data_IF_599296588024
#
_entry.id   IF_599296588024
#
_cell.length_a   1.000
_cell.length_b   1.000
_cell.length_c   1.000
_cell.angle_alpha   90.00
_cell.angle_beta   90.00
_cell.angle_gamma   90.00
#
_symmetry.space_group_name_H-M   'P 1'
#
loop_
_entity.id
_entity.type
_entity.pdbx_description
1 polymer ?
#
# COMPACT_ATOMS: atom_id res chain seq x y z
N UNK A 1 -5.55 -17.08 -17.91
CA UNK A 1 -4.32 -17.00 -17.65
C UNK A 1 -3.63 -16.15 -17.02
N UNK A 2 -4.15 -14.41 -16.92
CA UNK A 2 -4.09 -13.23 -16.73
C UNK A 2 -4.13 -12.94 -15.16
N UNK A 3 -4.87 -13.99 -14.11
CA UNK A 3 -5.13 -14.29 -13.05
C UNK A 3 -3.79 -15.06 -12.51
N UNK A 4 -3.44 -16.19 -12.76
CA UNK A 4 -2.50 -16.42 -12.11
C UNK A 4 -1.08 -16.25 -12.69
N UNK A 5 -1.09 -15.36 -13.46
CA UNK A 5 0.16 -14.36 -14.01
C UNK A 5 0.49 -13.24 -12.57
N UNK A 6 -0.98 -12.27 -12.37
CA UNK A 6 -0.93 -11.71 -11.46
C UNK A 6 -0.52 -12.45 -10.08
N UNK A 7 -1.19 -13.47 -9.61
CA UNK A 7 -0.39 -14.47 -8.78
C UNK A 7 1.15 -14.37 -8.57
N UNK A 8 1.71 -14.68 -9.69
CA UNK A 8 2.89 -15.10 -10.13
C UNK A 8 4.51 -14.12 -9.86
N UNK A 9 3.14 -12.63 -10.76
CA UNK A 9 3.95 -11.62 -11.11
C UNK A 9 4.02 -10.20 -9.95
N UNK A 10 2.77 -10.65 -9.24
CA UNK A 10 3.01 -9.53 -7.66
C UNK A 10 3.38 -10.55 -6.78
N UNK A 11 3.87 -11.88 -6.87
CA UNK A 11 4.43 -12.32 -5.93
C UNK A 11 3.72 -13.02 -4.23
N UNK A 12 2.70 -12.57 -4.33
CA UNK A 12 1.41 -12.84 -3.40
C UNK A 12 0.81 -14.20 -3.34
N UNK A 13 1.01 -15.87 -2.99
CA UNK A 13 0.69 -16.56 -2.73
C UNK A 13 -1.08 -16.38 -2.72
N UNK A 14 -1.64 -15.86 -1.83
CA UNK A 14 -2.77 -15.83 -0.82
C UNK A 14 -4.19 -14.79 -1.56
N UNK A 15 -5.36 -15.48 -1.82
CA UNK A 15 -6.45 -14.33 -2.02
C UNK A 15 -6.43 -13.22 -1.57
N UNK A 16 -6.82 -11.87 -1.78
CA UNK A 16 -6.69 -10.80 -1.68
C UNK A 16 -5.05 -10.42 -1.61
N UNK A 17 -4.46 -10.63 -1.99
CA UNK A 17 -2.93 -9.65 -2.42
C UNK A 17 -2.84 -8.67 -2.71
N UNK A 18 -4.24 -8.10 -4.04
CA UNK A 18 -3.86 -6.87 -4.29
C UNK A 18 -4.37 -6.01 -3.26
N UNK A 19 -4.73 -6.28 -1.92
CA UNK A 19 -4.71 -5.49 -0.53
C UNK A 19 -3.57 -4.34 -0.36
N UNK A 20 -2.53 -5.53 -0.83
CA UNK A 20 -1.02 -4.93 -0.60
C UNK A 20 -0.07 -3.98 -1.18
N UNK A 21 -0.61 -4.11 -2.24
CA UNK A 21 -0.38 -3.11 -3.20
C UNK A 21 -0.59 -1.59 -2.95
N UNK A 22 1.03 -0.92 -3.40
CA UNK A 22 0.48 0.32 -2.11
C UNK A 22 -0.01 1.48 -3.61
N UNK A 23 -0.97 2.24 -3.08
CA UNK A 23 -1.11 3.15 -3.32
C UNK A 23 -0.43 5.13 -3.30
N UNK A 24 0.52 4.55 -2.31
CA UNK A 24 1.04 6.06 -1.84
C UNK A 24 2.51 6.29 -2.47
N UNK A 25 2.59 7.09 -3.50
CA UNK A 25 3.76 7.33 -4.15
C UNK A 25 4.52 7.79 -3.12
N UNK A 26 4.78 8.11 -1.74
CA UNK A 26 6.16 8.60 -0.93
C UNK A 26 6.34 7.05 -0.62
N UNK A 27 5.24 5.91 0.18
CA UNK A 27 5.49 4.50 0.27
C UNK A 27 6.38 3.81 -0.20
N UNK A 28 5.81 4.04 -2.10
CA UNK A 28 6.66 3.04 -2.83
C UNK A 28 8.01 3.37 -3.08
N UNK A 29 8.29 4.80 -3.63
CA UNK A 29 9.20 4.96 -4.20
C UNK A 29 10.36 5.19 -3.48
N UNK A 30 10.09 5.05 -1.59
CA UNK A 30 10.73 5.13 -0.36
C UNK A 30 11.06 3.55 0.00
N UNK A 31 10.55 3.16 -0.72
CA UNK A 31 10.51 1.30 -0.51
C UNK A 31 10.68 0.86 1.02
N UNK A 32 10.85 1.58 1.96
CA UNK A 32 10.83 1.74 2.87
C UNK A 32 9.92 2.51 3.66
N UNK A 33 9.76 2.43 4.77
CA UNK A 33 9.20 3.10 6.33
C UNK A 33 7.18 2.62 6.26
N UNK A 34 7.36 1.99 5.76
CA UNK A 34 5.51 1.26 5.62
C UNK A 34 5.04 1.04 6.73
N UNK A 35 5.45 0.44 7.76
CA UNK A 35 5.28 0.10 9.42
C UNK A 35 5.19 1.39 10.23
N UNK A 36 5.02 2.54 9.21
CA UNK A 36 5.20 3.80 10.24
C UNK A 36 4.11 4.24 9.38
N UNK A 37 4.43 4.28 7.92
CA UNK A 37 3.28 5.60 7.42
C UNK A 37 2.42 5.03 7.00
N UNK A 38 1.85 3.90 6.82
CA UNK A 38 0.35 3.34 6.65
C UNK A 38 0.11 2.94 7.95
N UNK A 39 0.49 3.43 9.22
CA UNK A 39 -0.12 2.44 10.39
C UNK A 39 -0.59 3.40 11.24
N UNK A 40 -2.11 2.70 11.09
CA UNK A 40 -2.98 3.60 12.30
C UNK A 40 -2.75 3.79 13.27
N UNK A 41 -1.77 3.66 14.00
CA UNK A 41 -1.00 4.12 15.19
C UNK A 41 -0.42 5.73 14.77
N UNK A 42 0.06 5.93 13.53
CA UNK A 42 0.48 7.38 13.33
C UNK A 42 -0.76 8.56 13.31
N UNK A 43 -2.19 8.46 13.60
CA UNK A 43 -2.90 9.14 13.27
C UNK A 43 -2.82 10.38 14.25
N UNK A 44 -2.88 9.72 15.63
CA UNK A 44 -2.69 11.13 16.47
C UNK A 44 -1.34 12.02 16.47
N UNK A 45 -0.35 11.50 15.69
CA UNK A 45 1.10 12.96 15.31
C UNK A 45 0.57 13.87 14.44
N UNK A 46 -0.38 13.19 13.41
CA UNK A 46 -1.03 13.95 12.75
C UNK A 46 -1.78 15.51 12.97
N UNK A 47 -1.37 16.62 12.37
CA UNK A 47 -1.67 17.71 12.81
C UNK A 47 -2.76 18.53 11.72
N UNK A 48 -3.07 18.29 10.76
CA UNK A 48 -3.85 18.91 9.85
C UNK A 48 -5.21 17.67 9.22
N UNK A 49 -5.85 17.66 8.85
CA UNK A 49 -6.96 16.82 7.87
C UNK A 49 -6.17 16.81 6.98
N UNK A 50 -6.34 15.79 6.07
CA UNK A 50 -5.83 15.07 4.76
C UNK A 50 -6.64 14.88 4.29
N UNK A 51 -6.45 15.44 2.60
CA UNK A 51 -7.17 14.35 1.83
C UNK A 51 -6.38 13.80 0.85
N UNK A 52 -6.60 12.71 0.51
CA UNK A 52 -5.47 12.46 -0.72
C UNK A 52 -5.75 11.28 -1.50
N UNK A 53 -5.56 12.03 -2.91
CA UNK A 53 -6.10 10.52 -4.00
C UNK A 53 -4.75 10.72 -4.69
N UNK A 54 -4.98 8.99 -5.04
CA UNK A 54 -3.83 8.95 -5.75
C UNK A 54 -4.62 7.98 -6.65
N UNK A 55 -3.58 7.88 -8.17
CA UNK A 55 -4.45 6.93 -9.52
C UNK A 55 -2.70 5.88 -9.60
N UNK A 56 -3.19 5.12 -10.12
CA UNK A 56 -1.81 4.12 -10.60
C UNK A 56 -2.07 3.20 -11.31
N UNK A 57 -1.13 2.61 -12.41
CA UNK A 57 -1.01 1.19 -12.95
C UNK A 57 0.49 0.66 -12.80
N UNK A 58 -0.52 -0.21 -12.62
CA UNK A 58 0.54 -1.54 -11.97
C UNK A 58 1.02 -2.43 -13.51
N UNK A 59 1.28 -3.54 -13.02
CA UNK A 59 2.31 -4.24 -14.46
C UNK A 59 0.77 -4.85 -15.22
N UNK A 60 1.17 -5.26 -16.36
CA UNK A 60 0.24 -5.74 -17.01
C UNK A 60 -1.56 -4.65 -17.48
N UNK A 61 -2.33 -4.53 -16.70
CA UNK A 61 -3.51 -3.98 -17.00
C UNK A 61 -4.37 -3.64 -15.77
N UNK A 62 -3.34 -3.95 -14.58
CA UNK A 62 -4.27 -3.48 -13.21
C UNK A 62 -3.92 -1.84 -13.15
N UNK A 63 -5.16 -1.31 -13.18
CA UNK A 63 -5.16 -0.26 -12.90
C UNK A 63 -6.14 0.12 -11.47
N UNK A 64 -5.74 1.13 -10.75
CA UNK A 64 -6.57 1.73 -9.86
C UNK A 64 -6.96 3.08 -9.49
N UNK A 65 -7.49 3.29 -8.28
CA UNK A 65 -7.70 4.48 -7.24
C UNK A 65 -7.50 4.33 -6.33
N UNK A 66 -7.37 5.45 -5.40
CA UNK A 66 -7.76 5.56 -4.07
C UNK A 66 -8.08 7.06 -3.43
N UNK A 67 -9.01 7.14 -2.32
CA UNK A 67 -9.30 7.98 -2.00
C UNK A 67 -9.22 7.95 -0.46
N UNK A 68 -8.36 8.62 0.49
CA UNK A 68 -8.17 8.58 1.80
C UNK A 68 -8.22 10.59 2.34
N UNK A 69 -9.35 10.54 3.29
CA UNK A 69 -9.66 11.46 4.43
C UNK A 69 -8.88 10.74 5.90
N UNK A 70 -7.80 11.94 6.11
CA UNK A 70 -7.40 11.44 7.65
C UNK A 70 -6.95 12.89 8.60
N UNK A 71 -7.30 12.55 9.61
CA UNK A 71 -7.19 13.46 10.74
C UNK A 71 -6.38 12.27 11.94
N UNK A 72 -6.35 13.65 13.01
CA UNK A 72 -5.53 13.22 14.04
C UNK A 72 -6.21 11.43 14.98
N UNK A 73 -7.80 11.59 14.33
CA UNK A 73 -8.25 10.82 15.50
C UNK A 73 -9.06 9.56 14.67
N UNK A 74 -9.33 9.94 13.15
CA UNK A 74 -10.05 9.08 12.27
C UNK A 74 -8.91 8.98 10.83
N UNK A 75 -9.13 7.60 10.26
CA UNK A 75 -8.89 7.70 8.84
C UNK A 75 -9.77 6.76 8.28
N UNK A 76 -9.94 7.47 7.02
CA UNK A 76 -11.03 6.48 5.93
C UNK A 76 -10.21 6.62 4.67
N UNK A 77 -10.10 5.54 4.11
CA UNK A 77 -9.55 5.09 2.81
C UNK A 77 -10.37 3.91 2.54
N UNK A 78 -11.02 4.14 0.91
CA UNK A 78 -11.37 3.55 -0.16
C UNK A 78 -10.21 3.35 -1.47
N UNK A 79 -10.40 2.22 -1.79
CA UNK A 79 -9.52 1.73 -2.83
C UNK A 79 -10.17 1.17 -3.51
N UNK A 80 -9.86 0.89 -5.30
CA UNK A 80 -10.30 0.21 -6.43
C UNK A 80 -9.63 0.46 -7.09
N UNK A 81 -9.56 -0.92 -7.49
CA UNK A 81 -8.64 -1.93 -8.81
C UNK A 81 -9.33 -2.42 -9.57
N UNK A 82 -9.62 -2.20 -10.87
CA UNK A 82 -9.86 -3.04 -12.27
C UNK A 82 -8.63 -3.53 -13.04
N UNK A 83 -9.33 -5.15 -13.60
CA UNK A 83 -8.60 -5.57 -14.57
C UNK A 83 -9.79 -6.19 -16.11
N UNK A 84 -9.09 -5.39 -17.09
CA UNK A 84 -9.92 -5.57 -18.22
C UNK A 84 -9.44 -6.83 -18.85
N UNK A 85 -10.05 -7.66 -19.57
CA UNK A 85 -9.74 -8.90 -19.80
C UNK A 85 -10.61 -9.36 -20.97
N UNK A 86 -10.01 -10.48 -21.58
CA UNK A 86 -11.66 -11.04 -23.13
C UNK A 86 -11.58 -12.36 -23.44
N UNK A 87 -12.83 -12.78 -23.20
CA UNK A 87 -13.29 -13.98 -23.31
C UNK A 87 -12.93 -14.40 -24.46
N UNK A 88 -12.78 -16.16 -24.77
CA UNK A 88 -12.19 -16.78 -25.49
C UNK A 88 -12.96 -18.30 -25.44
N UNK A 89 -13.42 -18.30 -27.30
CA UNK A 89 -13.84 -19.91 -27.05
C UNK A 89 -12.62 -21.33 -26.71
N UNK A 90 -13.21 -22.19 -27.24
CA UNK A 90 -12.50 -23.35 -27.17
C UNK A 90 -11.55 -23.27 -28.16
N UNK A 91 -11.88 -22.55 -29.07
CA UNK A 91 -10.95 -22.69 -30.84
C UNK A 91 -9.67 -20.94 -30.08
N UNK A 92 -9.91 -20.40 -29.56
CA UNK A 92 -9.50 -19.07 -29.52
C UNK A 92 -10.17 -18.33 -30.10
N UNK A 93 -11.00 -17.95 -30.40
CA UNK A 93 -11.95 -16.68 -31.18
C UNK A 93 -12.23 -16.18 -29.93
N UNK A 94 -12.31 -15.16 -29.78
CA UNK A 94 -12.77 -13.61 -29.14
C UNK A 94 -14.43 -13.82 -28.76
N UNK A 95 -14.84 -14.06 -27.71
CA UNK A 95 -16.37 -14.03 -27.48
C UNK A 95 -16.85 -13.12 -27.02
N UNK A 96 -16.19 -12.10 -25.96
CA UNK A 96 -16.51 -11.15 -25.22
C UNK A 96 -15.64 -10.47 -24.47
N UNK A 97 -15.83 -9.48 -24.00
CA UNK A 97 -14.82 -8.74 -23.06
C UNK A 97 -15.39 -8.67 -21.25
N UNK A 98 -14.76 -8.89 -20.00
CA UNK A 98 -15.25 -8.34 -19.37
C UNK A 98 -13.66 -7.83 -18.01
N UNK A 99 -14.51 -7.40 -16.70
CA UNK A 99 -13.87 -6.83 -16.11
C UNK A 99 -13.58 -7.46 -14.81
N UNK A 100 -12.51 -7.59 -13.86
CA UNK A 100 -12.47 -7.49 -12.85
C UNK A 100 -12.18 -7.13 -11.72
N UNK A 101 -13.25 -6.24 -10.81
CA UNK A 101 -13.40 -5.53 -10.01
C UNK A 101 -12.67 -5.86 -8.57
N UNK A 102 -11.71 -4.72 -7.97
CA UNK A 102 -11.57 -5.01 -6.41
C UNK A 102 -12.10 -3.98 -5.37
N UNK A 103 -12.73 -3.91 -4.43
CA UNK A 103 -12.95 -2.95 -3.66
C UNK A 103 -12.30 -3.02 -1.98
N UNK A 104 -11.88 -2.18 -1.15
CA UNK A 104 -11.52 -1.64 -0.20
C UNK A 104 -11.90 -0.20 0.89
N UNK A 105 -12.75 -0.67 1.31
CA UNK A 105 -13.37 0.20 2.60
C UNK A 105 -12.26 -0.09 3.68
N UNK A 106 -11.90 1.18 4.18
CA UNK A 106 -10.60 1.01 5.60
C UNK A 106 -11.06 2.32 6.48
N UNK A 107 -11.57 1.82 8.22
CA UNK A 107 -11.47 2.64 8.94
C UNK A 107 -10.60 2.20 9.70
N UNK A 108 -9.57 3.40 10.47
CA UNK A 108 -8.61 3.22 11.28
C UNK A 108 -9.01 4.04 12.06
N UNK A 109 -8.67 4.31 13.39
CA UNK A 109 -8.37 5.03 14.64
C UNK A 109 -6.79 4.75 15.30
N UNK A 110 -6.23 5.85 16.37
CA UNK A 110 -5.40 5.63 16.71
C UNK A 110 -5.66 6.36 18.44
N UNK A 111 -4.56 6.02 19.05
CA UNK A 111 -4.58 6.95 20.67
C UNK A 111 -2.92 7.04 20.92
N UNK A 112 -2.46 7.89 21.82
CA UNK A 112 -1.51 8.29 21.90
C UNK A 112 -1.41 7.02 23.34
N UNK A 113 -0.47 6.90 23.47
CA UNK A 113 -0.14 6.61 25.09
C UNK A 113 1.50 7.02 25.30
N UNK A 114 0.98 8.13 26.59
CA UNK A 114 2.22 8.97 26.78
C UNK A 114 2.49 9.72 25.41
N UNK A 115 3.82 10.33 25.97
CA UNK A 115 4.04 11.30 24.86
C UNK A 115 4.57 10.65 23.39
N UNK A 116 5.22 10.11 23.47
CA UNK A 116 6.24 9.13 22.15
C UNK A 116 5.44 7.85 21.75
N UNK A 117 5.12 6.90 22.65
CA UNK A 117 4.22 6.32 21.91
C UNK A 117 2.70 6.56 21.74
N UNK A 118 2.23 5.66 20.52
CA UNK A 118 0.60 5.37 20.29
C UNK A 118 0.52 4.09 19.71
N UNK A 119 -0.48 3.52 19.61
CA UNK A 119 -1.48 2.64 19.59
C UNK A 119 -2.24 2.96 18.07
N UNK A 120 -2.75 1.69 17.26
CA UNK A 120 -3.60 2.23 16.20
C UNK A 120 -4.48 0.92 16.37
N UNK A 121 -5.37 1.09 15.41
CA UNK A 121 -6.81 -0.15 14.98
C UNK A 121 -7.10 0.38 13.59
N UNK A 122 -7.38 -0.89 13.09
CA UNK A 122 -7.99 -0.42 11.46
C UNK A 122 -8.84 -1.68 11.14
N UNK A 123 -9.98 -1.41 10.26
CA UNK A 123 -10.49 -2.40 10.25
C UNK A 123 -11.29 -2.42 8.44
N UNK A 124 -11.17 -3.50 8.09
CA UNK A 124 -11.04 -3.50 6.62
C UNK A 124 -12.20 -4.28 5.82
N UNK A 125 -13.29 -3.73 4.79
CA UNK A 125 -13.72 -4.48 4.10
C UNK A 125 -13.18 -4.91 2.71
N UNK A 126 -12.91 -5.87 2.33
CA UNK A 126 -12.55 -5.86 1.09
C UNK A 126 -13.52 -6.92 0.12
N UNK A 127 -13.98 -6.67 -0.97
CA UNK A 127 -14.97 -7.06 -2.33
C UNK A 127 -13.97 -7.13 -3.02
N UNK A 128 -14.34 -8.54 -4.40
CA UNK A 128 -13.91 -8.73 -5.32
C UNK A 128 -15.45 -9.42 -5.92
N UNK A 129 -14.77 -8.91 -7.26
CA UNK A 129 -15.46 -9.38 -8.18
C UNK A 129 -15.07 -9.38 -9.51
N UNK A 130 -15.57 -10.92 -9.90
CA UNK A 130 -14.19 -11.75 -10.78
C UNK A 130 -15.34 -12.23 -11.75
N UNK A 131 -15.20 -13.03 -13.32
CA UNK A 131 -16.04 -13.20 -14.24
C UNK A 131 -17.08 -14.13 -13.51
N UNK A 132 -18.44 -13.93 -14.33
CA UNK A 132 -19.25 -14.73 -14.20
C UNK A 132 -19.96 -14.87 -13.07
N UNK A 133 -20.01 -13.78 -12.47
CA UNK A 133 -20.70 -13.60 -10.89
C UNK A 133 -20.25 -14.43 -10.02
N UNK A 134 -18.63 -14.77 -9.91
CA UNK A 134 -17.48 -15.00 -8.55
C UNK A 134 -17.74 -14.19 -8.29
N UNK A 135 -18.19 -13.70 -7.11
CA UNK A 135 -17.51 -12.56 -5.79
C UNK A 135 -16.99 -13.29 -4.39
N UNK A 136 -16.37 -12.33 -3.83
CA UNK A 136 -15.53 -12.94 -2.82
C UNK A 136 -15.72 -11.61 -1.79
N UNK A 137 -15.42 -11.87 -0.46
CA UNK A 137 -15.66 -10.76 0.52
C UNK A 137 -15.11 -11.04 1.77
N UNK A 138 -13.83 -10.48 2.69
CA UNK A 138 -13.92 -10.63 3.80
C UNK A 138 -13.46 -9.05 4.22
N UNK A 139 -13.48 -9.40 5.98
CA UNK A 139 -13.30 -8.30 6.91
C UNK A 139 -11.86 -8.83 7.33
N UNK A 140 -10.85 -7.64 7.40
CA UNK A 140 -9.98 -7.95 7.92
C UNK A 140 -9.76 -6.64 9.18
N UNK A 141 -8.90 -7.04 9.87
CA UNK A 141 -8.21 -6.50 10.93
C UNK A 141 -6.66 -5.66 11.38
N UNK A 142 -6.43 -4.88 11.44
CA UNK A 142 -4.92 -4.45 11.86
C UNK A 142 -4.55 -3.89 13.30
N UNK A 143 -3.45 -4.09 13.78
CA UNK A 143 -2.92 -3.43 14.67
C UNK A 143 -1.73 -2.99 14.40
N UNK A 144 -1.23 -1.25 15.48
CA UNK A 144 -0.45 -0.90 15.27
C UNK A 144 0.36 -0.44 16.51
N UNK A 145 1.27 0.06 16.22
CA UNK A 145 2.19 0.55 17.68
C UNK A 145 3.09 1.22 16.30
N UNK A 146 3.23 2.85 17.08
CA UNK A 146 4.44 3.70 16.94
C UNK A 146 4.90 4.56 17.90
N UNK A 147 6.51 4.64 17.57
CA UNK A 147 7.77 5.17 18.88
C UNK A 147 8.27 6.08 18.38
N UNK A 148 8.02 7.83 18.87
CA UNK A 148 8.52 8.68 18.37
C UNK A 148 9.67 9.22 19.91
N UNK A 149 11.13 8.60 19.82
CA UNK A 149 11.78 8.85 21.07
C UNK A 149 12.31 10.20 21.07
N UNK A 150 12.16 10.45 19.84
CA UNK A 150 12.79 12.04 19.27
C UNK A 150 12.05 12.78 18.20
N UNK A 151 12.26 14.06 17.63
CA UNK A 151 11.92 14.32 16.68
C UNK A 151 12.15 13.63 15.19
N UNK A 152 13.10 12.97 15.46
CA UNK A 152 14.23 12.70 14.38
C UNK A 152 14.17 10.89 13.71
N UNK A 153 13.74 10.73 15.32
CA UNK A 153 13.70 9.14 15.24
C UNK A 153 12.40 8.53 15.48
N UNK A 154 11.77 7.34 14.42
CA UNK A 154 10.65 6.70 14.25
C UNK A 154 10.54 5.26 14.56
N UNK A 155 9.94 4.44 15.02
CA UNK A 155 9.61 3.33 14.98
C UNK A 155 8.52 2.48 15.06
N UNK A 156 8.20 2.11 14.34
CA UNK A 156 6.85 1.16 13.56
C UNK A 156 6.50 -0.20 13.99
N UNK A 157 5.45 -0.67 14.41
CA UNK A 157 5.37 -2.24 14.23
C UNK A 157 4.02 -2.23 13.90
N UNK A 158 3.60 -3.26 13.28
CA UNK A 158 2.54 -3.27 12.25
C UNK A 158 2.10 -4.98 11.91
N UNK A 159 0.73 -5.00 12.42
CA UNK A 159 -0.03 -6.77 12.45
C UNK A 159 -0.80 -6.33 11.39
N UNK A 160 -0.82 -6.94 9.92
CA UNK A 160 -2.07 -6.67 9.34
C UNK A 160 -2.93 -7.76 8.55
N UNK A 161 -3.88 -7.06 8.25
CA UNK A 161 -5.01 -8.32 7.48
C UNK A 161 -5.29 -9.28 8.61
N UNK A 162 -5.12 -9.75 9.82
CA UNK A 162 -5.61 -11.32 10.54
C UNK A 162 -7.24 -10.94 10.18
N UNK A 163 -7.71 -11.96 10.57
CA UNK A 163 -9.12 -12.53 11.32
C UNK A 163 -9.71 -13.19 9.92
N UNK A 164 -10.30 -12.53 8.39
CA UNK A 164 -11.23 -12.50 7.79
C UNK A 164 -10.73 -13.68 6.49
N UNK A 165 -11.22 -14.73 6.42
CA UNK A 165 -10.98 -15.98 5.29
C UNK A 165 -11.82 -15.38 3.73
N UNK A 166 -11.04 -14.91 2.88
CA UNK A 166 -11.83 -15.24 1.46
C UNK A 166 -13.06 -15.99 1.14
N UNK A 167 -14.40 -15.82 1.15
CA UNK A 167 -15.21 -17.16 0.53
C UNK A 167 -15.13 -17.21 -0.65
N UNK A 168 -14.98 -17.99 -1.59
CA UNK A 168 -15.39 -18.30 -3.22
C UNK A 168 -16.74 -19.73 -3.12
N UNK A 169 -17.86 -19.09 -3.24
CA UNK A 169 -18.98 -19.89 -3.11
C UNK A 169 -18.68 -21.17 -2.06
N UNK A 170 -17.80 -22.09 -1.54
CA UNK A 170 -17.38 -22.89 -0.78
C UNK A 170 -16.25 -23.12 -0.05
N UNK A 171 -15.62 -22.20 -0.32
CA UNK A 171 -13.89 -22.54 -0.58
C UNK A 171 -13.55 -21.25 0.15
N UNK A 172 -12.71 -21.62 1.09
CA UNK A 172 -12.22 -20.35 2.03
C UNK A 172 -10.51 -20.26 2.04
N UNK A 173 -10.38 -19.31 1.65
CA UNK A 173 -8.99 -18.61 1.32
C UNK A 173 -8.15 -17.86 2.34
N UNK A 174 -6.88 -18.06 2.46
CA UNK A 174 -6.43 -17.26 3.48
C UNK A 174 -5.81 -15.94 2.94
N UNK A 175 -6.30 -14.93 3.80
CA UNK A 175 -5.84 -13.05 4.09
C UNK A 175 -4.11 -13.22 3.80
N UNK A 176 -3.82 -12.23 3.13
CA UNK A 176 -2.17 -12.26 3.46
C UNK A 176 -1.75 -11.07 4.37
N UNK A 177 -1.77 -11.72 5.57
CA UNK A 177 -1.39 -12.18 7.16
C UNK A 177 -0.05 -11.53 6.94
N UNK A 178 0.11 -10.10 7.41
CA UNK A 178 1.62 -10.00 7.26
C UNK A 178 1.73 -9.32 9.26
N UNK A 179 3.15 -9.14 9.14
CA UNK A 179 3.77 -8.67 10.24
C UNK A 179 5.10 -7.76 9.52
N UNK A 180 5.10 -6.63 10.14
CA UNK A 180 6.20 -5.29 10.03
C UNK A 180 6.89 -5.16 10.86
N UNK A 181 8.31 -4.45 11.24
CA UNK A 181 8.88 -3.58 11.93
C UNK A 181 9.49 -2.77 10.83
N UNK A 182 9.44 -1.41 11.00
CA UNK A 182 10.65 -0.07 10.75
C UNK A 182 10.70 0.88 10.97
N UNK A 183 11.62 1.61 10.37
CA UNK A 183 12.55 2.86 10.95
C UNK A 183 12.45 3.90 10.38
N UNK A 184 12.31 5.40 10.92
CA UNK A 184 12.56 6.37 9.85
C UNK A 184 13.52 7.39 10.58
N UNK A 185 14.70 7.90 10.19
CA UNK A 185 15.21 8.43 10.91
C UNK A 185 15.51 9.99 9.63
N UNK A 186 15.62 11.16 10.51
CA UNK A 186 15.21 12.42 9.57
C UNK A 186 16.43 13.55 10.21
N UNK A 187 17.55 13.53 8.94
CA UNK A 187 18.39 14.24 9.74
C UNK A 187 18.52 15.58 8.65
N UNK A 188 17.98 17.26 9.03
CA UNK A 188 17.98 17.87 7.88
C UNK A 188 17.32 17.65 6.94
N UNK A 189 18.10 17.93 5.57
CA UNK A 189 17.24 17.45 4.39
C UNK A 189 17.09 16.37 3.73
N UNK A 190 17.49 15.53 4.94
CA UNK A 190 17.85 13.93 4.64
C UNK A 190 16.74 13.27 5.72
N UNK A 191 15.72 12.41 4.98
CA UNK A 191 15.02 11.19 5.62
C UNK A 191 15.53 9.69 4.79
N UNK A 192 16.05 9.03 5.68
CA UNK A 192 16.60 7.47 5.72
C UNK A 192 14.93 6.51 6.38
N UNK A 193 14.60 5.48 5.66
CA UNK A 193 13.60 4.34 5.98
C UNK A 193 14.20 3.26 5.82
N UNK A 194 13.22 2.44 6.67
CA UNK A 194 13.51 0.79 6.12
C UNK A 194 12.25 -0.21 6.67
N UNK A 195 11.92 -1.22 6.47
CA UNK A 195 11.63 -2.38 7.09
C UNK A 195 11.92 -3.48 6.15
N UNK A 196 11.38 -4.41 7.78
CA UNK A 196 11.68 -6.32 7.84
C UNK A 196 9.81 -6.39 7.94
N UNK A 197 9.24 -6.98 6.76
CA UNK A 197 7.86 -7.90 6.79
C UNK A 197 8.27 -9.36 6.44
N UNK A 198 7.47 -9.54 7.26
CA UNK A 198 6.90 -11.20 7.17
C UNK A 198 5.70 -11.12 6.44
N UNK A 199 5.22 -12.21 5.50
CA UNK A 199 4.30 -12.32 5.02
C UNK A 199 4.00 -14.02 5.25
N UNK A 200 2.76 -14.31 5.81
CA UNK A 200 2.55 -15.68 6.14
C UNK A 200 2.80 -16.48 4.07
N UNK A 201 3.51 -17.81 4.63
CA UNK A 201 3.74 -18.71 3.62
C UNK A 201 5.09 -17.68 2.70
N UNK A 202 5.59 -16.90 2.87
CA UNK A 202 6.30 -15.60 2.03
C UNK A 202 8.28 -15.96 2.34
N UNK A 203 8.62 -15.76 1.52
CA UNK A 203 10.71 -15.46 2.27
C UNK A 203 9.90 -13.61 2.95
N UNK A 204 10.76 -13.64 3.93
CA UNK A 204 11.66 -11.92 4.67
C UNK A 204 11.38 -11.07 3.27
N UNK A 205 10.87 -10.15 3.61
CA UNK A 205 11.04 -8.45 2.55
C UNK A 205 12.22 -7.92 3.29
N UNK A 206 13.21 -6.76 2.81
CA UNK A 206 13.58 -5.85 3.46
C UNK A 206 13.33 -4.89 2.57
N UNK A 207 13.44 -3.70 3.86
CA UNK A 207 12.57 -2.72 2.28
C UNK A 207 13.36 -1.51 3.05
N UNK A 208 14.17 -0.50 1.87
CA UNK A 208 15.45 0.52 2.53
C UNK A 208 15.29 1.81 1.35
N UNK A 209 14.87 3.11 1.97
CA UNK A 209 15.54 3.80 0.69
C UNK A 209 15.63 4.88 1.74
N UNK A 210 15.67 5.81 1.12
CA UNK A 210 16.24 7.68 1.42
C UNK A 210 15.48 8.12 0.48
N UNK A 211 15.00 9.67 1.51
CA UNK A 211 14.36 11.07 0.43
C UNK A 211 15.51 11.92 1.07
N UNK A 212 15.98 12.95 -0.25
CA UNK A 212 16.62 13.69 -0.25
C UNK A 212 15.36 15.27 -0.90
N UNK A 213 15.45 16.09 0.21
CA UNK A 213 14.98 17.22 0.43
C UNK A 213 15.79 18.58 -0.18
N UNK A 214 16.07 18.68 -1.11
CA UNK A 214 17.37 19.97 -1.95
C UNK A 214 16.41 21.25 -1.48
N UNK A 215 15.22 21.09 -1.99
CA UNK A 215 14.73 22.82 -1.44
C UNK A 215 13.17 22.37 -0.86
N UNK A 216 12.95 23.14 -0.14
CA UNK A 216 11.25 23.39 0.96
C UNK A 216 10.53 22.72 -0.02
N UNK A 217 10.16 23.00 -1.12
CA UNK A 217 8.96 22.09 -2.15
C UNK A 217 9.58 21.13 -2.70
N UNK A 218 10.52 20.78 -3.20
CA UNK A 218 10.94 19.58 -3.95
C UNK A 218 11.35 18.32 -3.44
N UNK A 219 10.98 16.83 -3.48
CA UNK A 219 11.79 16.06 -2.45
C UNK A 219 11.79 15.33 -3.88
N UNK A 220 13.34 14.64 -3.40
CA UNK A 220 13.56 13.32 -4.49
C UNK A 220 13.64 11.89 -3.38
N UNK A 221 13.33 11.25 -4.32
CA UNK A 221 13.16 9.80 -3.52
C UNK A 221 13.56 8.05 -4.57
N UNK A 222 14.47 7.92 -3.76
CA UNK A 222 14.84 6.22 -4.18
C UNK A 222 14.97 5.52 -3.02
N UNK A 223 14.25 4.45 -3.33
CA UNK A 223 14.18 3.01 -2.49
C UNK A 223 14.64 1.47 -3.26
N UNK A 224 14.75 0.65 -2.28
CA UNK A 224 15.53 -0.66 -2.72
C UNK A 224 14.34 -1.77 -2.03
N UNK A 225 13.65 -2.80 -2.41
CA UNK A 225 12.93 -3.74 -2.08
C UNK A 225 13.79 -5.27 -2.61
N UNK A 226 14.10 -6.10 -1.26
CA UNK A 226 14.94 -7.28 -1.36
C UNK A 226 14.13 -8.40 -0.80
N UNK A 227 13.74 -9.72 -1.60
CA UNK A 227 13.16 -10.25 -1.72
C UNK A 227 13.80 -11.62 -1.68
N UNK A 228 14.40 -11.77 -2.80
CA UNK A 228 14.81 -12.76 -3.83
C UNK A 228 16.32 -11.54 -4.60
N UNK A 229 15.79 -10.96 -5.35
CA UNK A 229 16.23 -9.97 -5.62
C UNK A 229 16.03 -8.43 -5.82
N UNK A 230 17.18 -7.40 -6.01
CA UNK A 230 17.15 -6.67 -5.46
C UNK A 230 16.44 -5.36 -6.80
N UNK A 231 15.11 -4.72 -6.23
CA UNK A 231 14.37 -4.19 -6.71
C UNK A 231 14.75 -2.29 -6.33
N UNK A 232 14.92 -1.51 -7.55
CA UNK A 232 15.30 -0.10 -7.33
C UNK A 232 13.96 0.49 -7.47
N UNK A 233 13.48 1.52 -7.00
CA UNK A 233 12.32 2.47 -6.85
C UNK A 233 13.09 3.82 -7.22
N UNK A 234 12.21 4.81 -7.58
CA UNK A 234 12.26 6.42 -7.58
C UNK A 234 10.73 6.67 -7.63
N UNK A 235 11.00 8.14 -6.78
CA UNK A 235 9.81 8.96 -7.03
C UNK A 235 10.17 10.49 -7.04
N UNK A 236 9.20 11.47 -7.04
CA UNK A 236 9.50 12.86 -6.22
C UNK A 236 8.58 13.68 -5.92
N UNK A 237 7.96 14.47 -5.21
CA UNK A 237 7.50 15.22 -4.71
C UNK A 237 7.24 16.57 -4.54
N UNK A 238 6.19 17.40 -5.24
CA UNK A 238 6.35 19.00 -5.22
C UNK A 238 5.33 19.26 -4.70
N UNK A 239 5.87 19.97 -3.24
CA UNK A 239 5.17 20.66 -2.31
C UNK A 239 4.71 22.40 -2.53
N UNK A 240 3.46 22.64 -2.98
CA UNK A 240 3.37 23.62 -2.88
C UNK A 240 2.30 24.48 -1.63
N UNK A 241 2.61 25.42 -0.73
CA UNK A 241 1.83 25.50 0.50
C UNK A 241 1.05 24.05 1.36
N UNK A 242 -0.11 23.80 1.01
CA UNK A 242 -1.12 23.05 1.49
C UNK A 242 -1.04 21.76 0.82
N UNK A 243 -0.58 22.17 -0.51
CA UNK A 243 -1.01 21.22 -1.99
C UNK A 243 0.44 20.44 -1.99
N UNK A 244 0.38 18.80 -2.13
CA UNK A 244 1.56 17.80 -3.05
C UNK A 244 1.20 17.20 -3.43
N UNK A 245 2.27 17.08 -4.53
CA UNK A 245 1.88 16.40 -5.91
C UNK A 245 2.91 15.20 -5.62
N UNK A 246 2.72 14.01 -5.83
CA UNK A 246 3.90 12.93 -6.20
C UNK A 246 3.86 12.35 -6.65
N UNK A 247 5.07 11.65 -7.23
CA UNK A 247 4.95 10.61 -8.90
C UNK A 247 5.86 9.75 -8.08
N UNK A 248 5.74 8.66 -8.42
CA UNK A 248 7.01 6.94 -8.07
C UNK A 248 6.83 6.25 -9.62
N UNK A 249 7.84 5.56 -9.65
CA UNK A 249 8.19 4.37 -10.67
C UNK A 249 8.82 3.54 -9.93
N UNK A 250 8.33 2.34 -10.58
CA UNK A 250 8.98 1.09 -9.99
C UNK A 250 8.91 0.45 -11.18
N UNK A 251 10.89 0.29 -12.11
CA UNK A 251 10.69 -0.40 -13.54
C UNK A 251 10.80 -2.17 -13.24
N UNK A 252 10.30 -3.05 -14.10
CA UNK A 252 10.28 -4.15 -13.75
C UNK A 252 11.15 -4.84 -14.75
N UNK A 253 11.91 -5.41 -14.64
CA UNK A 253 12.89 -5.80 -16.08
C UNK A 253 12.20 -6.26 -17.33
N UNK A 254 11.15 -7.33 -17.02
CA UNK A 254 10.17 -7.94 -17.52
C UNK A 254 8.67 -7.93 -17.49
N UNK A 255 8.24 -6.83 -16.98
CA UNK A 255 7.01 -6.31 -16.81
C UNK A 255 6.31 -4.85 -17.27
N UNK A 256 7.29 -4.36 -17.35
CA UNK A 256 7.42 -2.79 -17.77
C UNK A 256 7.35 -2.11 -16.85
N UNK A 257 6.12 -0.87 -16.02
CA UNK A 257 6.72 -0.45 -14.92
C UNK A 257 5.10 0.05 -13.90
N UNK A 258 5.44 0.01 -12.73
CA UNK A 258 4.62 0.44 -12.01
C UNK A 258 4.54 1.67 -12.21
N UNK A 259 3.47 2.66 -12.13
CA UNK A 259 3.27 4.12 -11.86
C UNK A 259 2.30 4.40 -11.31
N UNK A 260 2.65 5.44 -10.03
CA UNK A 260 1.84 5.92 -9.11
C UNK A 260 1.77 7.40 -9.64
N UNK A 261 0.95 8.35 -9.05
CA UNK A 261 0.53 9.66 -9.07
C UNK A 261 -0.42 9.83 -7.56
N UNK A 262 -0.26 10.65 -6.89
CA UNK A 262 -0.46 11.30 -5.63
C UNK A 262 -0.74 12.57 -5.63
N UNK A 263 -2.19 13.39 -5.40
CA UNK A 263 -2.74 14.69 -4.93
C UNK A 263 -2.48 14.84 -3.01
N UNK A 264 -2.17 15.25 -2.28
CA UNK A 264 -2.31 15.77 -1.14
C UNK A 264 -2.36 16.99 -0.71
N UNK A 265 -4.06 17.38 -0.06
CA UNK A 265 -4.30 18.71 0.24
C UNK A 265 -4.35 18.63 2.07
N UNK A 266 -3.57 19.12 2.34
CA UNK A 266 -3.65 19.26 4.21
C UNK A 266 -4.35 20.56 4.47
N UNK A 267 -5.11 20.58 5.92
CA UNK A 267 -5.55 21.92 6.30
C UNK A 267 -5.56 21.39 7.24
#
# INVERSE_FOLDING_TARGET
MALLLCCSVMLFPSSLSWIEIPFDSEVLSLGGGRSIRENPAKLPFSRNIKFKFSSGKWIEFLEGSRFEISSKFIGIDYRSFKIDDTEYDENGVKIGDFKNKFDLISIRSGFKVGESLSLGFEYKNAKEKLYKDYSGKANLFSFGMCYFPSKNVRYGFLVSNFGGKVKYESEKFPSPFKIGSGFEFKQGRLLLAGDIEFYEKEKLWIRWGMQFTPYRFLSLRTGFIYQEFFDVLFGFGLKWRNLILNFAIFPHPELGTTQIFDIELSF
#
